data_IF_678054092717
#
_entry.id   IF_678054092717
#
_cell.length_a   1.000
_cell.length_b   1.000
_cell.length_c   1.000
_cell.angle_alpha   90.00
_cell.angle_beta   90.00
_cell.angle_gamma   90.00
#
_symmetry.space_group_name_H-M   'P 1'
#
loop_
_entity.id
_entity.type
_entity.pdbx_description
1 polymer ?
#
# COMPACT_ATOMS: atom_id res chain seq x y z
N UNK A 1 -29.06 -12.74 13.35
CA UNK A 1 -28.32 -11.26 14.09
C UNK A 1 -27.93 -10.24 13.32
N UNK A 2 -27.91 -9.41 12.94
CA UNK A 2 -27.66 -7.76 12.13
C UNK A 2 -26.76 -7.47 13.40
N UNK A 3 -25.47 -7.65 13.13
CA UNK A 3 -24.66 -7.27 13.92
C UNK A 3 -23.82 -5.66 13.82
N UNK A 4 -24.15 -4.81 15.00
CA UNK A 4 -23.96 -3.68 15.39
C UNK A 4 -22.60 -3.06 14.13
N UNK A 5 -22.77 -2.18 13.15
CA UNK A 5 -21.88 -1.73 12.45
C UNK A 5 -20.56 -0.96 13.16
N UNK A 6 -18.92 -1.39 12.90
CA UNK A 6 -18.02 -0.51 13.35
C UNK A 6 -18.17 0.81 13.10
N UNK A 7 -17.81 1.31 14.09
CA UNK A 7 -17.80 2.94 13.90
C UNK A 7 -16.18 3.15 13.55
N UNK A 8 -16.32 3.97 12.45
CA UNK A 8 -14.65 4.15 11.85
C UNK A 8 -14.81 5.98 12.03
N UNK A 9 -13.67 6.59 12.43
CA UNK A 9 -13.39 7.93 12.37
C UNK A 9 -12.39 7.76 11.22
N UNK A 10 -12.37 8.85 10.22
CA UNK A 10 -11.44 9.04 9.12
C UNK A 10 -10.72 10.34 9.45
N UNK A 11 -9.06 10.38 9.91
CA UNK A 11 -8.40 11.69 9.79
C UNK A 11 -7.75 11.66 8.33
N UNK A 12 -8.20 13.05 7.96
CA UNK A 12 -8.10 13.62 6.93
C UNK A 12 -8.77 13.11 5.58
N UNK A 13 -9.55 14.72 5.09
CA UNK A 13 -10.40 14.00 3.98
C UNK A 13 -9.65 15.12 2.98
N UNK A 14 -8.02 14.69 2.59
CA UNK A 14 -7.25 14.94 0.78
C UNK A 14 -7.64 13.93 0.31
N UNK A 15 -6.71 13.52 -0.90
CA UNK A 15 -7.04 12.98 -1.95
C UNK A 15 -7.36 11.35 -1.12
N UNK A 16 -6.75 11.19 -0.67
CA UNK A 16 -6.42 9.64 0.01
C UNK A 16 -7.63 9.31 0.55
N UNK A 17 -8.27 10.48 1.55
CA UNK A 17 -9.18 9.91 2.58
C UNK A 17 -10.59 9.98 1.93
N UNK A 18 -10.40 11.25 0.58
CA UNK A 18 -12.00 11.69 -0.10
C UNK A 18 -12.21 9.88 -1.00
N UNK A 19 -11.13 9.63 -1.59
CA UNK A 19 -11.17 9.23 -2.66
C UNK A 19 -10.92 7.66 -2.89
N UNK A 20 -10.18 6.86 -1.77
CA UNK A 20 -9.75 5.80 -1.64
C UNK A 20 -10.64 5.55 -0.18
N UNK A 21 -10.63 6.21 1.16
CA UNK A 21 -10.52 5.27 2.40
C UNK A 21 -12.16 5.85 2.86
N UNK A 22 -12.83 6.85 2.59
CA UNK A 22 -14.45 7.17 2.89
C UNK A 22 -15.49 6.17 1.92
N UNK A 23 -15.16 6.25 0.44
CA UNK A 23 -15.90 5.28 -0.23
C UNK A 23 -15.68 4.08 0.21
N UNK A 24 -14.47 2.97 0.15
CA UNK A 24 -13.92 2.34 1.10
C UNK A 24 -15.29 1.69 2.09
N UNK A 25 -14.88 2.58 3.26
CA UNK A 25 -15.35 2.17 4.36
C UNK A 25 -17.16 2.14 4.19
N UNK A 26 -17.86 3.01 3.64
CA UNK A 26 -19.27 3.25 3.49
C UNK A 26 -19.76 1.76 2.75
N UNK A 27 -18.93 1.54 1.56
CA UNK A 27 -19.16 0.11 0.96
C UNK A 27 -18.77 -1.28 1.31
N UNK A 28 -17.86 -1.19 2.29
CA UNK A 28 -17.81 -2.28 3.16
C UNK A 28 -18.67 -2.91 4.33
N UNK A 29 -19.45 -3.88 4.13
CA UNK A 29 -20.60 -4.00 4.76
C UNK A 29 -19.75 -4.15 6.76
N UNK A 30 -20.89 -3.61 7.50
CA UNK A 30 -20.65 -4.25 8.93
C UNK A 30 -19.23 -2.95 9.22
N UNK A 31 -19.18 -2.01 8.42
CA UNK A 31 -18.48 -0.74 9.08
C UNK A 31 -19.63 0.58 8.75
N UNK A 32 -19.04 1.75 9.39
CA UNK A 32 -19.82 3.31 9.09
C UNK A 32 -19.33 3.82 9.33
N UNK A 33 -18.75 5.41 8.79
CA UNK A 33 -18.45 5.98 8.57
C UNK A 33 -19.24 7.26 9.71
N UNK A 34 -18.05 7.22 11.07
CA UNK A 34 -18.87 8.04 12.08
C UNK A 34 -18.89 9.16 12.32
N UNK A 35 -17.25 9.30 11.70
CA UNK A 35 -17.13 11.09 12.09
C UNK A 35 -15.39 11.24 10.93
N UNK A 36 -15.59 12.40 10.46
CA UNK A 36 -14.32 12.74 9.57
C UNK A 36 -13.96 13.76 9.95
N UNK A 37 -12.40 13.95 10.53
CA UNK A 37 -11.41 14.93 11.32
C UNK A 37 -10.72 15.84 9.92
N UNK A 38 -11.46 16.97 9.53
CA UNK A 38 -11.20 17.25 8.59
C UNK A 38 -11.28 19.31 8.68
N UNK A 39 -10.65 19.97 8.64
CA UNK A 39 -10.28 21.68 8.62
C UNK A 39 -11.63 22.39 7.53
N UNK A 40 -12.06 21.32 6.58
CA UNK A 40 -12.53 21.92 5.41
C UNK A 40 -14.11 20.97 5.48
N UNK A 41 -15.35 21.31 6.87
CA UNK A 41 -16.25 20.36 6.88
C UNK A 41 -16.98 20.97 5.58
N UNK A 42 -17.03 21.56 4.66
CA UNK A 42 -17.85 21.66 3.90
C UNK A 42 -17.94 20.55 2.43
N UNK A 43 -16.44 20.76 2.44
CA UNK A 43 -15.95 19.48 1.31
C UNK A 43 -16.58 18.11 1.76
N UNK A 44 -16.35 17.59 3.35
CA UNK A 44 -16.83 16.32 3.29
C UNK A 44 -18.33 16.36 3.83
N UNK A 45 -19.50 17.78 4.26
CA UNK A 45 -20.28 17.47 4.02
C UNK A 45 -21.72 17.27 2.92
N UNK A 46 -20.26 17.97 1.62
CA UNK A 46 -20.90 17.27 0.14
C UNK A 46 -21.11 16.15 -0.17
N UNK A 47 -19.90 15.45 0.24
CA UNK A 47 -20.09 14.09 0.27
C UNK A 47 -20.88 13.20 0.75
N UNK A 48 -20.53 13.62 2.29
CA UNK A 48 -21.45 12.47 3.29
C UNK A 48 -21.92 13.67 4.12
N UNK A 49 -23.59 14.16 3.66
CA UNK A 49 -24.39 15.25 4.84
C UNK A 49 -24.51 14.85 5.99
N UNK A 50 -24.77 13.62 6.47
CA UNK A 50 -25.03 13.23 7.88
C UNK A 50 -23.60 13.16 8.69
N UNK A 51 -22.41 12.98 7.96
CA UNK A 51 -21.29 12.57 8.86
C UNK A 51 -20.97 14.05 9.77
N UNK A 52 -20.32 13.08 10.54
CA UNK A 52 -19.83 14.01 11.74
C UNK A 52 -18.49 15.18 11.54
N UNK A 53 -18.52 15.77 11.38
CA UNK A 53 -17.03 16.42 10.97
C UNK A 53 -16.54 17.19 12.04
N UNK A 54 -15.14 17.25 12.72
CA UNK A 54 -14.55 17.46 13.52
C UNK A 54 -13.06 18.26 13.23
N UNK A 55 -12.54 19.39 13.34
CA UNK A 55 -11.41 19.85 13.05
C UNK A 55 -10.19 19.38 14.24
N UNK A 56 -10.73 18.80 15.00
CA UNK A 56 -9.48 18.50 16.38
C UNK A 56 -9.10 16.97 16.32
N UNK A 57 -8.55 15.92 15.98
CA UNK A 57 -8.46 14.79 15.75
C UNK A 57 -8.76 14.15 17.61
N UNK A 58 -8.03 15.07 18.09
CA UNK A 58 -8.65 14.59 19.66
C UNK A 58 -9.97 14.22 20.29
N UNK A 59 -10.43 15.12 19.66
CA UNK A 59 -12.04 14.93 19.92
C UNK A 59 -12.40 13.38 18.82
N UNK A 60 -11.83 12.74 18.51
CA UNK A 60 -11.92 11.49 17.46
C UNK A 60 -11.78 10.45 18.81
N UNK A 61 -10.26 10.81 19.48
CA UNK A 61 -9.66 9.66 20.19
C UNK A 61 -10.43 10.01 21.88
N UNK A 62 -11.09 10.83 21.83
CA UNK A 62 -11.92 11.03 23.10
C UNK A 62 -13.14 10.54 23.40
N UNK A 63 -13.84 9.92 21.78
CA UNK A 63 -15.30 9.75 21.49
C UNK A 63 -15.07 8.36 21.36
N UNK A 64 -15.93 7.81 22.92
CA UNK A 64 -15.95 6.32 23.23
C UNK A 64 -16.65 5.59 21.80
N UNK A 65 -17.55 6.09 21.50
CA UNK A 65 -18.39 5.52 20.52
C UNK A 65 -17.28 4.88 18.78
N UNK A 66 -15.86 5.43 18.74
CA UNK A 66 -15.35 5.04 17.93
C UNK A 66 -14.58 3.94 17.72
N UNK A 67 -14.38 2.81 17.05
CA UNK A 67 -13.85 1.46 17.20
C UNK A 67 -12.79 1.47 16.39
N UNK A 68 -12.66 1.73 15.11
CA UNK A 68 -11.70 2.00 14.45
C UNK A 68 -11.28 3.64 14.07
N UNK A 69 -9.61 3.80 14.31
CA UNK A 69 -9.41 5.71 13.48
C UNK A 69 -8.57 5.08 12.12
N UNK A 70 -8.91 5.77 11.40
CA UNK A 70 -7.98 4.99 9.92
C UNK A 70 -7.64 6.82 9.86
N UNK A 71 -5.72 6.73 9.57
CA UNK A 71 -5.16 7.65 9.44
C UNK A 71 -4.68 8.00 7.89
N UNK A 72 -5.51 8.69 7.20
CA UNK A 72 -5.57 9.48 5.83
C UNK A 72 -4.60 10.82 6.09
N UNK A 73 -3.70 11.26 6.28
CA UNK A 73 -3.12 12.64 6.23
C UNK A 73 -1.52 12.43 6.15
N UNK A 74 -0.84 13.53 5.83
CA UNK A 74 0.27 13.63 5.40
C UNK A 74 1.53 12.33 6.33
N UNK A 75 2.63 12.32 5.54
CA UNK A 75 3.09 10.45 5.96
C UNK A 75 4.14 10.96 6.92
N UNK A 76 3.97 12.77 7.51
CA UNK A 76 4.71 12.81 8.97
C UNK A 76 3.91 12.78 9.90
N UNK A 77 2.44 12.81 9.46
CA UNK A 77 1.85 12.78 10.81
C UNK A 77 1.28 11.61 11.11
N UNK A 78 1.50 10.49 10.85
CA UNK A 78 0.86 8.96 10.78
C UNK A 78 1.51 8.40 12.11
N UNK A 79 2.65 8.74 12.39
CA UNK A 79 3.25 7.87 13.84
C UNK A 79 2.17 8.32 14.99
N UNK A 80 2.34 10.35 14.98
CA UNK A 80 2.03 10.60 16.09
C UNK A 80 0.32 10.57 16.47
N UNK A 81 -0.39 10.38 14.97
CA UNK A 81 -1.73 10.44 15.33
C UNK A 81 -2.27 8.84 15.53
N UNK A 82 -1.60 8.02 14.83
CA UNK A 82 -1.48 6.52 15.49
C UNK A 82 -1.04 6.44 17.03
N UNK A 83 -0.40 6.41 17.42
CA UNK A 83 0.14 5.95 18.40
C UNK A 83 -1.00 7.07 19.70
N UNK A 84 -1.52 8.10 19.18
CA UNK A 84 -2.06 8.76 20.36
C UNK A 84 -3.97 8.34 20.31
N UNK A 85 -4.10 7.17 19.05
CA UNK A 85 -5.12 6.50 18.83
C UNK A 85 -5.08 5.80 19.67
N UNK A 86 -3.97 4.31 19.42
CA UNK A 86 -3.62 3.69 19.95
C UNK A 86 -3.84 3.51 21.64
N UNK A 87 -2.95 4.92 21.96
CA UNK A 87 -3.43 4.82 23.69
C UNK A 87 -4.83 5.60 24.29
N UNK A 88 -5.53 6.14 23.35
CA UNK A 88 -6.38 6.08 23.65
C UNK A 88 -7.82 4.97 23.41
N UNK A 89 -6.93 3.70 23.16
CA UNK A 89 -7.68 2.86 23.40
C UNK A 89 -8.73 2.05 21.67
N UNK A 90 -8.24 2.86 20.49
CA UNK A 90 -8.70 2.95 19.43
C UNK A 90 -7.76 1.93 18.63
N UNK A 91 -8.53 0.84 17.80
CA UNK A 91 -7.69 -0.16 16.79
C UNK A 91 -7.38 0.82 15.57
N UNK A 92 -6.52 0.89 14.79
CA UNK A 92 -5.71 1.67 13.84
C UNK A 92 -5.84 1.28 12.64
N UNK A 93 -5.74 1.59 11.37
CA UNK A 93 -5.32 1.41 10.45
C UNK A 93 -4.91 2.99 9.54
N UNK A 94 -3.62 2.63 9.38
CA UNK A 94 -2.81 3.79 8.88
C UNK A 94 -2.84 3.93 6.70
N UNK A 95 -2.88 4.75 6.30
CA UNK A 95 -2.53 5.29 5.16
C UNK A 95 -0.81 5.02 4.85
N UNK A 96 -0.20 4.38 4.01
CA UNK A 96 1.06 3.40 3.08
C UNK A 96 1.56 4.79 2.91
N UNK A 97 3.03 5.21 3.43
CA UNK A 97 3.68 4.04 3.92
C UNK A 97 3.33 3.83 5.62
N UNK A 98 3.97 3.09 6.43
CA UNK A 98 3.18 2.93 7.39
C UNK A 98 3.62 4.25 8.55
N UNK A 99 4.59 4.71 8.56
CA UNK A 99 5.39 5.71 9.09
C UNK A 99 7.18 6.83 7.66
N UNK A 100 7.56 7.55 8.10
CA UNK A 100 8.37 8.31 7.57
C UNK A 100 9.84 7.49 7.69
N UNK A 101 10.16 6.42 8.41
CA UNK A 101 11.57 5.45 8.58
C UNK A 101 11.09 4.62 9.66
N UNK A 102 12.12 3.56 9.32
CA UNK A 102 11.65 2.16 10.42
C UNK A 102 11.84 2.89 11.98
N UNK A 103 12.54 3.79 12.91
CA UNK A 103 12.20 3.75 14.05
C UNK A 103 11.05 4.13 14.41
N UNK A 104 10.16 5.11 13.59
CA UNK A 104 9.12 5.63 13.83
C UNK A 104 8.02 4.89 13.73
N UNK A 105 7.66 3.61 12.88
CA UNK A 105 7.52 2.44 13.01
C UNK A 105 7.51 1.04 13.97
N UNK A 106 8.36 1.29 14.43
CA UNK A 106 8.52 0.54 15.60
C UNK A 106 8.35 1.06 16.90
N UNK A 107 8.09 2.51 16.80
CA UNK A 107 7.10 2.88 18.02
C UNK A 107 5.83 2.72 17.94
N UNK A 108 5.17 2.84 17.09
CA UNK A 108 4.20 2.60 16.09
C UNK A 108 3.40 0.99 17.00
N UNK A 109 4.38 0.36 16.83
CA UNK A 109 4.36 -1.65 16.54
C UNK A 109 4.15 -1.64 18.32
N UNK A 110 5.00 -0.74 19.07
CA UNK A 110 5.15 -0.52 20.18
C UNK A 110 3.87 -0.57 21.19
N UNK A 111 3.48 1.11 20.72
CA UNK A 111 1.96 1.37 21.58
C UNK A 111 1.05 0.41 20.66
N UNK A 112 0.99 -0.41 19.68
CA UNK A 112 0.02 -1.07 19.53
C UNK A 112 -0.14 -2.49 20.69
N UNK A 113 1.24 -2.82 20.61
CA UNK A 113 1.36 -4.33 21.87
C UNK A 113 0.93 -3.23 22.88
N UNK A 114 1.27 -2.46 23.50
CA UNK A 114 0.68 -1.94 24.95
C UNK A 114 -0.05 -1.53 25.05
N UNK A 115 -1.01 -1.02 24.32
CA UNK A 115 -2.88 -1.00 24.33
C UNK A 115 -3.09 -2.22 24.23
N UNK A 116 -2.72 -3.20 23.78
CA UNK A 116 -3.32 -4.48 23.10
C UNK A 116 -4.59 -4.31 22.28
N UNK A 117 -4.12 -3.30 20.91
CA UNK A 117 -5.00 -2.59 19.62
C UNK A 117 -4.61 -3.37 18.90
N UNK A 118 -5.43 -2.74 17.57
CA UNK A 118 -4.85 -3.31 16.26
C UNK A 118 -4.25 -2.64 15.73
N UNK A 119 -3.13 -2.84 15.40
CA UNK A 119 -2.41 -1.78 13.84
C UNK A 119 -2.36 -2.44 13.21
N UNK A 120 -3.11 -1.63 11.57
CA UNK A 120 -2.70 -2.19 10.52
C UNK A 120 -2.49 -1.23 9.47
N UNK A 121 -1.80 -1.23 8.37
CA UNK A 121 -1.41 -0.61 7.05
C UNK A 121 -2.62 -0.80 5.88
N UNK A 122 -3.13 -0.39 5.20
CA UNK A 122 -3.90 0.51 3.93
C UNK A 122 -2.90 -0.61 2.72
N UNK A 123 -2.04 -1.45 3.27
CA UNK A 123 -1.25 -1.67 1.93
C UNK A 123 -2.67 -2.94 0.61
N UNK A 124 -3.18 -1.78 0.01
CA UNK A 124 -4.80 -2.15 -0.70
C UNK A 124 -4.11 -2.47 -1.79
N UNK A 125 -3.00 -2.96 -2.71
CA UNK A 125 -2.08 -3.10 -4.17
C UNK A 125 -2.45 -4.88 -3.74
N UNK A 126 -2.67 -5.22 -2.30
CA UNK A 126 -2.65 -6.68 -2.48
C UNK A 126 -3.61 -7.21 -2.98
N UNK A 127 -4.63 -6.21 -3.30
CA UNK A 127 -5.95 -6.85 -3.96
C UNK A 127 -6.31 -5.74 -5.19
N UNK A 128 -5.39 -5.54 -5.44
CA UNK A 128 -5.12 -6.04 -7.01
C UNK A 128 -5.17 -6.35 -8.16
N UNK A 129 -5.82 -6.55 -9.25
CA UNK A 129 -6.48 -7.91 -10.04
C UNK A 129 -5.06 -8.58 -10.69
N UNK A 130 -4.09 -7.92 -10.81
CA UNK A 130 -2.88 -8.65 -11.65
C UNK A 130 -1.84 -8.91 -10.37
N UNK A 131 -2.11 -8.51 -9.03
CA UNK A 131 -0.83 -8.98 -7.85
C UNK A 131 -1.76 -9.97 -7.42
N UNK A 132 -3.18 -10.62 -7.53
CA UNK A 132 -4.01 -11.37 -7.08
C UNK A 132 -3.32 -12.56 -8.09
N UNK A 133 -3.62 -12.31 -9.47
CA UNK A 133 -3.50 -12.93 -10.36
C UNK A 133 -1.92 -13.74 -10.65
N UNK A 134 -1.17 -13.16 -10.53
CA UNK A 134 0.52 -13.24 -10.66
C UNK A 134 0.63 -13.83 -9.06
N UNK A 135 0.06 -13.94 -7.97
CA UNK A 135 0.19 -14.81 -7.15
C UNK A 135 -0.46 -15.99 -6.89
N UNK A 136 -1.52 -16.43 -7.45
CA UNK A 136 -2.08 -17.63 -7.85
C UNK A 136 -1.09 -18.47 -8.49
N UNK A 137 -0.87 -17.76 -9.87
CA UNK A 137 0.04 -18.40 -10.57
C UNK A 137 1.65 -19.22 -9.65
N UNK A 138 2.21 -17.90 -9.32
CA UNK A 138 2.89 -18.75 -8.17
C UNK A 138 2.70 -19.71 -7.46
N UNK A 139 1.84 -19.58 -6.44
CA UNK A 139 1.42 -20.62 -5.24
C UNK A 139 0.95 -21.56 -6.05
N UNK A 140 0.48 -21.61 -7.73
CA UNK A 140 0.46 -23.14 -8.04
C UNK A 140 1.81 -23.63 -8.99
N UNK A 141 2.55 -22.82 -8.69
CA UNK A 141 4.12 -23.62 -9.12
C UNK A 141 3.67 -23.29 -10.99
N UNK A 142 3.16 -22.44 -11.30
CA UNK A 142 2.81 -22.47 -13.06
C UNK A 142 3.92 -21.51 -13.63
N UNK A 143 4.86 -21.35 -12.48
CA UNK A 143 6.21 -20.91 -13.00
C UNK A 143 7.49 -21.25 -13.06
N UNK A 144 7.08 -22.44 -11.79
CA UNK A 144 8.33 -23.27 -11.31
C UNK A 144 8.96 -22.19 -10.54
N UNK A 145 10.26 -22.42 -10.10
CA UNK A 145 11.22 -21.40 -9.35
C UNK A 145 10.89 -20.25 -10.18
N UNK A 146 10.63 -19.38 -9.47
CA UNK A 146 10.78 -17.74 -9.71
C UNK A 146 12.09 -17.33 -9.81
N UNK A 147 13.00 -16.97 -10.60
CA UNK A 147 14.52 -16.76 -10.46
C UNK A 147 14.91 -14.82 -11.07
N UNK A 148 13.57 -14.46 -11.32
CA UNK A 148 13.48 -12.95 -12.04
C UNK A 148 12.19 -12.38 -12.15
N UNK A 149 12.08 -11.07 -11.45
CA UNK A 149 10.66 -10.35 -11.10
C UNK A 149 10.68 -9.16 -11.29
N UNK A 150 10.40 -8.65 -12.56
CA UNK A 150 10.29 -7.21 -12.37
C UNK A 150 8.67 -6.62 -12.22
N UNK A 151 9.13 -5.57 -11.45
CA UNK A 151 8.01 -4.54 -10.90
C UNK A 151 7.06 -3.39 -11.32
N UNK A 152 6.73 -2.63 -11.81
CA UNK A 152 6.96 -1.39 -12.47
C UNK A 152 5.74 -0.71 -12.27
N UNK A 153 6.30 0.74 -11.92
CA UNK A 153 4.89 1.32 -11.29
C UNK A 153 5.22 3.09 -12.43
N UNK A 154 5.11 2.20 -13.01
CA UNK A 154 5.71 4.05 -14.54
C UNK A 154 4.80 4.80 -14.47
N UNK A 155 5.23 6.02 -14.76
CA UNK A 155 4.16 7.35 -15.37
C UNK A 155 4.89 8.13 -16.33
N UNK A 156 4.20 9.09 -16.74
CA UNK A 156 4.85 10.37 -17.32
C UNK A 156 4.27 11.57 -17.02
N UNK A 157 4.97 12.35 -15.99
CA UNK A 157 4.62 13.91 -15.77
C UNK A 157 5.89 14.66 -15.27
N UNK A 158 6.44 14.87 -16.92
CA UNK A 158 6.98 15.55 -17.03
C UNK A 158 7.61 17.26 -16.21
N UNK A 159 6.03 17.73 -15.87
CA UNK A 159 6.05 18.76 -14.84
C UNK A 159 5.97 18.50 -13.23
N UNK A 160 6.33 19.16 -12.65
CA UNK A 160 6.39 18.77 -11.26
C UNK A 160 5.02 19.27 -10.71
N UNK A 161 4.18 18.70 -9.79
CA UNK A 161 3.43 19.18 -9.19
C UNK A 161 3.21 20.12 -8.18
N UNK A 162 2.56 20.71 -7.85
CA UNK A 162 2.23 21.90 -6.45
C UNK A 162 1.67 21.08 -5.28
N UNK A 163 2.25 19.77 -4.51
CA UNK A 163 2.01 18.88 -3.53
C UNK A 163 2.60 18.75 -2.85
N UNK A 164 2.17 18.42 -1.80
CA UNK A 164 3.00 18.26 -0.84
C UNK A 164 4.39 16.77 -0.93
N UNK A 165 4.45 15.83 -1.45
CA UNK A 165 5.07 14.48 -1.86
C UNK A 165 5.44 14.92 -3.14
N UNK A 166 6.22 16.35 -3.79
CA UNK A 166 6.69 16.52 -4.12
C UNK A 166 7.82 17.73 -3.53
N UNK A 167 7.10 18.38 -2.20
CA UNK A 167 8.18 19.01 -1.87
C UNK A 167 9.38 18.47 -1.51
N UNK A 168 10.22 18.74 -0.53
CA UNK A 168 11.41 18.11 0.53
C UNK A 168 10.88 18.12 1.94
N UNK A 169 10.81 16.55 2.25
CA UNK A 169 10.35 16.18 3.79
C UNK A 169 10.35 14.87 3.60
N UNK A 170 10.54 14.75 5.03
CA UNK A 170 10.21 13.13 5.41
C UNK A 170 8.87 12.49 4.35
N UNK A 171 9.42 11.16 4.17
CA UNK A 171 8.50 10.42 3.37
C UNK A 171 7.96 11.21 2.19
N UNK A 172 8.55 12.06 1.67
CA UNK A 172 8.29 12.58 0.26
C UNK A 172 8.69 11.35 -0.86
N UNK A 173 8.71 12.21 -2.21
CA UNK A 173 9.82 11.53 -3.27
C UNK A 173 8.59 10.22 -3.56
N UNK A 174 8.96 9.82 -5.08
CA UNK A 174 8.61 8.54 -4.99
C UNK A 174 8.73 7.46 -5.15
N UNK A 175 10.25 7.12 -4.00
CA UNK A 175 10.39 5.79 -3.60
C UNK A 175 9.32 5.82 -2.10
N UNK A 176 9.26 7.05 -1.02
CA UNK A 176 7.99 6.61 -0.34
C UNK A 176 6.96 6.86 -0.79
N UNK A 177 6.32 7.22 -2.31
CA UNK A 177 4.74 6.98 -2.99
C UNK A 177 4.73 5.99 -3.35
N UNK A 178 5.72 5.04 -4.10
CA UNK A 178 5.43 4.02 -5.03
C UNK A 178 6.32 2.86 -3.89
N UNK A 179 7.11 2.85 -3.58
CA UNK A 179 7.87 1.74 -3.33
C UNK A 179 7.32 1.02 -2.43
N UNK A 180 6.16 1.28 -1.46
CA UNK A 180 5.69 0.23 -0.17
C UNK A 180 4.95 -0.56 -0.71
N UNK A 181 4.58 0.19 -1.90
CA UNK A 181 3.18 -1.10 -2.80
C UNK A 181 4.38 -2.28 -3.33
N UNK A 182 5.50 -1.48 -4.25
CA UNK A 182 6.01 -2.82 -4.68
C UNK A 182 7.01 -3.82 -4.20
N UNK A 183 7.64 -3.21 -2.81
CA UNK A 183 8.27 -3.94 -1.50
C UNK A 183 7.07 -4.99 -0.82
N UNK A 184 5.97 -4.56 -0.57
CA UNK A 184 4.56 -5.23 0.22
C UNK A 184 4.56 -6.49 -0.93
N UNK A 185 4.43 -5.96 -2.10
CA UNK A 185 3.45 -7.37 -3.11
C UNK A 185 5.00 -8.18 -3.51
N UNK A 186 6.06 -7.57 -3.08
CA UNK A 186 7.22 -8.77 -3.39
C UNK A 186 7.63 -9.51 -2.06
N UNK A 187 7.50 -8.95 -0.91
CA UNK A 187 7.71 -9.57 0.61
C UNK A 187 6.26 -10.55 0.38
N UNK A 188 5.21 -10.52 0.33
CA UNK A 188 4.04 -11.09 0.43
C UNK A 188 4.38 -12.75 -0.55
N UNK A 189 5.02 -12.61 -1.64
CA UNK A 189 5.04 -13.86 -2.45
C UNK A 189 6.77 -14.41 -2.12
N UNK A 190 7.42 -13.45 -1.32
CA UNK A 190 8.38 -14.36 -1.83
C UNK A 190 9.65 -14.30 -0.08
N UNK A 191 9.07 -13.75 0.84
CA UNK A 191 9.46 -13.05 2.14
C UNK A 191 10.85 -11.70 2.06
N UNK A 192 11.44 -11.81 2.98
CA UNK A 192 12.30 -11.00 2.92
C UNK A 192 13.26 -11.35 2.16
N UNK A 193 13.95 -10.17 1.58
CA UNK A 193 15.10 -10.78 0.61
C UNK A 193 16.34 -10.46 1.45
N UNK A 194 17.51 -11.07 1.12
CA UNK A 194 18.99 -11.28 1.71
C UNK A 194 19.84 -9.84 1.94
N UNK A 195 19.27 -9.00 0.59
CA UNK A 195 20.22 -7.91 0.73
C UNK A 195 19.39 -6.89 -0.09
N UNK A 196 19.67 -4.97 -0.23
CA UNK A 196 18.64 -4.42 -1.11
C UNK A 196 19.94 -4.10 -1.49
N UNK A 197 19.75 -3.29 -3.23
CA UNK A 197 20.61 -2.36 -3.86
C UNK A 197 19.74 -1.26 -4.73
N UNK A 198 20.05 -0.21 -4.33
CA UNK A 198 19.05 0.80 -4.93
C UNK A 198 20.09 1.51 -5.65
N UNK A 199 19.05 2.07 -6.53
CA UNK A 199 19.27 3.71 -7.67
C UNK A 199 18.06 4.23 -7.20
N UNK A 200 18.33 5.70 -6.65
CA UNK A 200 17.03 6.34 -5.75
C UNK A 200 17.52 7.80 -6.91
N UNK A 201 16.63 8.35 -7.51
CA UNK A 201 17.32 9.53 -8.26
C UNK A 201 16.31 10.86 -8.72
N UNK A 202 16.68 12.15 -8.21
CA UNK A 202 15.96 13.20 -9.37
C UNK A 202 16.58 13.15 -10.26
N UNK A 203 15.59 13.10 -11.21
CA UNK A 203 15.68 13.53 -12.94
C UNK A 203 15.36 14.47 -13.36
N UNK A 204 13.81 15.33 -12.81
CA UNK A 204 13.61 16.16 -13.38
C UNK A 204 14.48 16.98 -13.41
N UNK A 205 14.63 18.64 -13.95
CA UNK A 205 15.30 19.19 -13.27
C UNK A 205 14.66 19.94 -12.19
N UNK A 206 13.70 20.49 -12.24
CA UNK A 206 12.82 21.36 -10.66
C UNK A 206 12.40 20.51 -10.00
N UNK A 207 12.21 19.07 -9.70
CA UNK A 207 12.07 18.79 -8.57
C UNK A 207 12.91 18.84 -7.44
N UNK A 208 12.39 18.52 -6.30
CA UNK A 208 12.99 18.40 -4.73
C UNK A 208 13.20 17.50 -4.07
N UNK A 209 12.65 16.34 -4.95
CA UNK A 209 12.67 15.27 -4.86
C UNK A 209 12.64 14.13 -5.62
N UNK A 210 12.84 12.32 -5.34
CA UNK A 210 13.86 11.49 -6.05
C UNK A 210 11.84 11.47 -6.82
N UNK A 211 12.13 11.05 -8.40
CA UNK A 211 11.24 10.89 -9.04
C UNK A 211 11.62 9.40 -10.02
N UNK A 212 12.66 8.91 -9.59
CA UNK A 212 12.84 7.59 -10.37
C UNK A 212 13.55 6.66 -9.15
N UNK A 213 13.31 5.49 -9.30
CA UNK A 213 13.73 4.38 -8.78
C UNK A 213 13.80 2.89 -9.50
N UNK A 214 14.86 2.76 -8.91
CA UNK A 214 15.39 1.64 -9.47
C UNK A 214 16.11 0.43 -8.68
N UNK A 215 15.41 -0.45 -7.80
CA UNK A 215 15.98 -1.25 -6.57
C UNK A 215 15.84 -2.94 -6.97
N UNK A 216 16.99 -3.38 -6.40
CA UNK A 216 17.04 -5.21 -6.85
C UNK A 216 17.07 -5.28 -5.23
N UNK A 217 16.02 -6.60 -5.22
CA UNK A 217 15.87 -7.49 -4.15
C UNK A 217 16.64 -8.57 -4.40
N UNK A 218 17.62 -8.98 -3.40
CA UNK A 218 18.34 -9.92 -3.56
C UNK A 218 18.10 -11.02 -2.78
N UNK A 219 17.67 -11.97 -3.38
CA UNK A 219 17.45 -13.89 -2.86
C UNK A 219 18.25 -14.77 -3.34
N UNK A 220 18.25 -15.79 -2.70
CA UNK A 220 19.51 -16.81 -2.79
C UNK A 220 19.77 -17.21 -4.32
N UNK A 221 18.09 -17.30 -4.73
CA UNK A 221 18.36 -17.73 -6.59
C UNK A 221 17.46 -16.46 -7.03
N UNK A 222 16.47 -16.00 -6.61
CA UNK A 222 16.00 -14.84 -7.26
C UNK A 222 16.60 -13.33 -7.25
N UNK A 223 16.27 -12.71 -8.75
CA UNK A 223 16.49 -11.03 -8.48
C UNK A 223 15.11 -10.55 -8.86
N UNK A 224 14.30 -9.70 -7.30
CA UNK A 224 13.34 -8.99 -7.54
C UNK A 224 13.54 -7.73 -7.96
N UNK A 225 13.24 -7.25 -9.29
CA UNK A 225 13.62 -5.44 -9.46
C UNK A 225 12.15 -4.53 -9.10
N UNK A 226 12.61 -3.58 -8.55
CA UNK A 226 10.80 -2.74 -8.17
C UNK A 226 11.61 -1.60 -8.90
N UNK A 227 10.92 -1.00 -10.06
CA UNK A 227 11.28 0.32 -10.92
C UNK A 227 9.66 1.11 -10.95
N UNK A 228 10.09 2.97 -10.33
CA UNK A 228 9.24 3.39 -11.08
C UNK A 228 9.77 5.16 -11.65
N UNK A 229 9.29 5.14 -12.44
CA UNK A 229 10.04 6.69 -13.18
C UNK A 229 9.11 7.37 -13.22
N UNK A 230 8.97 8.60 -13.13
CA UNK A 230 8.35 10.08 -13.04
C UNK A 230 8.32 10.30 -15.34
N UNK A 231 9.41 9.79 -15.97
CA UNK A 231 9.54 10.41 -16.96
C UNK A 231 9.22 9.38 -18.57
N UNK A 232 8.75 8.35 -17.98
CA UNK A 232 8.07 7.01 -19.09
C UNK A 232 7.42 7.23 -19.56
N UNK A 233 7.34 7.75 -20.84
CA UNK A 233 6.22 7.56 -21.59
C UNK A 233 5.70 6.21 -22.29
N UNK A 234 6.06 5.69 -22.59
CA UNK A 234 5.60 4.09 -22.54
C UNK A 234 5.88 2.74 -21.75
N UNK A 235 4.82 3.31 -21.08
CA UNK A 235 4.55 3.11 -19.55
C UNK A 235 3.73 1.63 -19.40
N UNK A 236 3.86 0.85 -20.19
CA UNK A 236 2.90 -0.22 -20.26
C UNK A 236 3.27 -1.41 -19.34
N UNK A 237 4.35 -1.81 -19.49
CA UNK A 237 5.00 -2.99 -18.85
C UNK A 237 4.19 -2.73 -16.65
N UNK A 238 3.76 -4.16 -16.19
CA UNK A 238 3.73 -3.89 -14.88
C UNK A 238 3.87 -5.22 -14.25
N UNK A 239 4.06 -5.98 -14.60
CA UNK A 239 4.80 -7.27 -14.31
C UNK A 239 5.59 -8.11 -15.50
N UNK A 240 6.84 -8.36 -15.53
CA UNK A 240 7.44 -9.89 -15.97
C UNK A 240 8.43 -10.60 -14.63
N UNK A 241 7.67 -11.49 -14.77
CA UNK A 241 8.07 -12.72 -14.31
C UNK A 241 8.56 -13.96 -14.92
N UNK A 242 10.36 -14.41 -14.48
CA UNK A 242 10.42 -15.77 -15.20
C UNK A 242 10.82 -16.75 -14.27
N UNK A 243 10.49 -17.74 -14.45
CA UNK A 243 10.86 -19.28 -13.88
C UNK A 243 11.54 -20.55 -14.64
N UNK A 244 11.70 -21.31 -13.72
CA UNK A 244 12.09 -22.47 -14.73
C UNK A 244 10.82 -23.21 -15.01
N UNK A 245 9.65 -23.11 -14.78
CA UNK A 245 8.69 -23.44 -15.51
C UNK A 245 8.08 -22.37 -16.51
N UNK A 246 8.20 -21.73 -16.64
CA UNK A 246 7.79 -20.48 -17.62
C UNK A 246 7.85 -19.06 -17.08
N UNK A 247 7.43 -17.88 -18.08
CA UNK A 247 7.52 -16.75 -18.03
C UNK A 247 5.61 -15.93 -17.70
N UNK A 248 5.70 -15.14 -17.16
CA UNK A 248 4.40 -14.22 -16.93
C UNK A 248 4.77 -12.60 -17.12
N UNK A 249 3.63 -12.33 -18.44
CA UNK A 249 3.97 -10.91 -18.65
C UNK A 249 2.60 -10.37 -18.24
N UNK A 250 2.44 -9.39 -17.69
CA UNK A 250 1.44 -8.08 -17.71
C UNK A 250 1.50 -6.58 -18.08
N UNK A 251 0.81 -6.02 -18.49
CA UNK A 251 0.72 -4.94 -18.89
C UNK A 251 -0.64 -4.17 -18.25
N UNK A 252 -0.42 -3.13 -18.39
CA UNK A 252 -1.69 -1.75 -17.97
C UNK A 252 -1.36 -2.24 -16.05
N UNK A 253 -1.93 -0.86 -15.32
CA UNK A 253 -2.20 -1.02 -14.10
C UNK A 253 -3.85 -1.58 -13.87
N UNK A 254 -3.94 -1.87 -12.55
CA UNK A 254 -5.33 -2.18 -11.77
C UNK A 254 -6.08 -0.96 -11.87
N UNK A 255 -7.70 -1.38 -12.62
CA UNK A 255 -8.38 -0.05 -12.69
C UNK A 255 -9.20 0.57 -11.61
N UNK A 256 -9.14 -0.25 -10.37
CA UNK A 256 -10.08 0.32 -8.90
C UNK A 256 -9.60 1.66 -8.75
N UNK A 257 -8.18 2.42 -8.75
CA UNK A 257 -7.90 3.40 -8.57
C UNK A 257 -8.48 4.50 -9.36
N UNK A 258 -9.00 4.36 -11.02
CA UNK A 258 -9.14 4.82 -11.64
C UNK A 258 -10.82 4.85 -11.48
N UNK A 259 -11.70 4.07 -11.43
CA UNK A 259 -12.99 3.82 -11.03
C UNK A 259 -13.03 4.61 -9.84
N UNK A 260 -12.31 4.50 -8.97
CA UNK A 260 -12.46 5.67 -7.48
C UNK A 260 -12.23 6.96 -7.85
N UNK A 261 -11.58 7.36 -8.75
CA UNK A 261 -11.30 8.62 -8.96
C UNK A 261 -12.36 9.28 -9.83
N UNK A 262 -12.94 8.01 -10.83
CA UNK A 262 -14.40 8.46 -11.85
C UNK A 262 -15.48 8.29 -10.87
N UNK A 263 -15.66 8.32 -9.31
CA UNK A 263 -16.70 8.51 -8.37
C UNK A 263 -17.38 6.73 -8.41
N UNK A 264 -16.88 5.67 -9.66
CA UNK A 264 -17.23 4.48 -9.42
C UNK A 264 -17.54 4.05 -7.98
N UNK A 265 -19.20 3.63 -7.34
CA UNK A 265 -18.71 2.75 -6.32
C UNK A 265 -18.37 1.65 -6.16
N UNK A 266 -17.45 1.31 -4.83
CA UNK A 266 -16.70 0.00 -4.64
C UNK A 266 -17.76 -0.97 -4.49
N UNK A 267 -17.84 -2.36 -5.62
CA UNK A 267 -18.43 -2.95 -5.79
C UNK A 267 -19.86 -2.75 -6.51
N UNK A 268 -20.03 -1.84 -7.39
CA UNK A 268 -20.54 -1.95 -8.69
C UNK A 268 -20.43 -2.77 -9.39
N UNK A 269 -21.64 -3.52 -10.46
CA UNK A 269 -21.00 -4.55 -11.67
C UNK A 269 -19.54 -4.17 -12.55
N UNK A 270 -18.90 -5.40 -12.68
CA UNK A 270 -17.75 -5.04 -13.03
C UNK A 270 -16.32 -3.95 -12.15
N UNK A 271 -17.11 -3.95 -11.04
CA UNK A 271 -15.60 -3.38 -9.78
C UNK A 271 -14.47 -4.56 -10.06
N UNK A 272 -13.32 -3.83 -10.01
CA UNK A 272 -11.85 -4.38 -10.24
C UNK A 272 -11.32 -5.58 -11.18
N UNK A 273 -12.12 -5.84 -12.25
CA UNK A 273 -12.17 -6.63 -13.30
C UNK A 273 -10.94 -5.39 -13.87
N UNK A 274 -10.14 -6.26 -14.49
CA UNK A 274 -8.71 -5.18 -15.56
C UNK A 274 -9.24 -6.55 -16.45
N UNK A 275 -9.29 -5.34 -17.73
CA UNK A 275 -9.46 -5.88 -19.03
C UNK A 275 -8.77 -6.34 -20.01
N UNK A 276 -7.01 -6.14 -19.48
CA UNK A 276 -6.05 -6.39 -19.83
C UNK A 276 -5.45 -7.74 -19.19
N UNK A 277 -5.42 -9.17 -20.28
CA UNK A 277 -5.26 -10.08 -19.79
C UNK A 277 -3.57 -10.26 -19.72
N UNK A 278 -3.15 -10.92 -18.85
CA UNK A 278 -1.60 -10.91 -18.87
C UNK A 278 -1.10 -12.05 -19.65
N UNK A 279 0.10 -12.44 -19.70
CA UNK A 279 0.70 -13.36 -20.79
C UNK A 279 1.40 -14.44 -20.14
N UNK A 280 0.53 -15.63 -20.34
CA UNK A 280 1.47 -16.87 -19.32
C UNK A 280 2.14 -17.61 -20.74
N UNK A 281 3.16 -17.58 -21.10
CA UNK A 281 4.11 -18.54 -21.43
C UNK A 281 5.20 -19.42 -21.08
N UNK A 282 5.15 -21.16 -21.32
CA UNK A 282 5.68 -22.04 -20.86
C UNK A 282 6.10 -22.93 -22.55
N UNK A 283 7.32 -23.74 -21.66
CA UNK A 283 8.49 -24.32 -22.85
C UNK A 283 7.16 -25.13 -23.94
N UNK A 284 7.11 -25.09 -25.01
CA UNK A 284 6.68 -25.80 -25.98
C UNK A 284 5.28 -25.95 -26.21
N UNK A 285 4.74 -24.89 -25.57
CA UNK A 285 3.10 -24.15 -25.66
C UNK A 285 3.23 -22.98 -26.22
N UNK A 286 1.83 -22.56 -26.68
CA UNK A 286 1.27 -21.58 -27.28
C UNK A 286 1.20 -20.57 -26.21
N UNK A 287 1.28 -19.20 -26.17
CA UNK A 287 1.41 -18.13 -24.90
C UNK A 287 -0.36 -17.97 -24.96
N UNK A 288 -0.59 -18.34 -23.70
CA UNK A 288 -2.29 -18.52 -23.31
C UNK A 288 -2.61 -16.67 -22.59
N UNK A 289 -3.54 -16.16 -23.26
CA UNK A 289 -4.03 -15.18 -22.53
C UNK A 289 -4.80 -15.60 -21.24
N UNK A 290 -4.43 -14.88 -20.01
CA UNK A 290 -4.99 -15.07 -18.55
C UNK A 290 -6.12 -13.91 -18.53
N UNK A 291 -7.20 -14.14 -18.32
CA UNK A 291 -7.96 -13.78 -17.31
C UNK A 291 -8.06 -13.52 -16.22
N UNK A 292 -7.76 -12.25 -15.54
CA UNK A 292 -7.32 -11.88 -14.35
C UNK A 292 -8.55 -12.35 -13.57
N UNK A 293 -7.99 -12.32 -11.87
CA UNK A 293 -8.91 -12.57 -10.79
C UNK A 293 -9.43 -10.98 -10.79
N UNK A 294 -10.71 -10.84 -10.05
CA UNK A 294 -11.56 -9.22 -10.00
C UNK A 294 -10.49 -9.28 -9.17
N UNK A 295 -9.91 -7.71 -8.90
CA UNK A 295 -9.29 -7.14 -7.22
C UNK A 295 -10.71 -6.33 -6.43
N UNK A 296 -10.55 -6.05 -5.34
CA UNK A 296 -11.92 -5.52 -4.50
C UNK A 296 -10.53 -5.21 -3.08
N UNK A 297 -10.53 -3.88 -2.98
CA UNK A 297 -9.71 -3.19 -2.05
C UNK A 297 -10.74 -2.90 -0.85
N UNK A 298 -11.93 -3.35 -0.95
CA UNK A 298 -13.09 -3.63 0.31
C UNK A 298 -12.65 -4.64 1.62
N UNK A 299 -11.41 -5.69 0.48
CA UNK A 299 -11.45 -6.79 1.28
C UNK A 299 -10.22 -6.44 2.53
N UNK A 300 -8.83 -5.12 2.40
CA UNK A 300 -8.70 -4.37 3.71
C UNK A 300 -9.69 -4.18 4.45
N UNK A 301 -10.50 -3.60 4.18
CA UNK A 301 -11.67 -3.06 5.26
C UNK A 301 -12.10 -4.26 5.82
N UNK A 302 -12.60 -5.46 4.99
CA UNK A 302 -13.04 -6.49 5.80
C UNK A 302 -12.18 -7.20 6.64
N UNK A 303 -11.22 -7.26 5.88
CA UNK A 303 -9.87 -8.04 6.88
C UNK A 303 -9.70 -7.33 8.29
N UNK A 304 -9.74 -6.47 8.29
CA UNK A 304 -9.66 -5.11 9.31
C UNK A 304 -10.99 -5.25 10.30
N UNK A 305 -12.15 -4.90 10.01
CA UNK A 305 -13.58 -5.70 10.39
C UNK A 305 -13.48 -6.40 11.21
N UNK A 306 -13.15 -7.95 10.66
CA UNK A 306 -13.17 -9.37 10.98
C UNK A 306 -12.10 -9.46 12.19
N UNK A 307 -11.00 -8.62 12.36
CA UNK A 307 -10.01 -8.96 13.22
C UNK A 307 -9.93 -8.24 13.98
N UNK A 308 -10.93 -7.09 14.42
CA UNK A 308 -11.94 -6.11 15.28
C UNK A 308 -12.56 -7.55 16.21
N UNK A 309 -13.48 -7.91 14.95
CA UNK A 309 -14.19 -8.79 16.03
C UNK A 309 -13.64 -10.48 16.14
N UNK A 310 -12.44 -10.47 16.04
CA UNK A 310 -12.25 -11.20 16.51
C UNK A 310 -11.83 -12.60 16.08
N UNK A 311 -12.59 -12.51 14.36
CA UNK A 311 -12.62 -13.43 13.29
C UNK A 311 -11.69 -13.84 12.40
N UNK A 312 -10.46 -12.83 11.92
CA UNK A 312 -9.65 -13.13 11.36
C UNK A 312 -8.28 -12.32 11.57
N UNK A 313 -7.26 -12.47 10.94
CA UNK A 313 -6.20 -11.38 11.05
C UNK A 313 -6.26 -10.14 10.75
N UNK A 314 -5.17 -9.05 10.99
CA UNK A 314 -5.34 -7.94 10.08
C UNK A 314 -4.79 -7.99 8.83
N UNK A 315 -5.12 -7.18 8.14
CA UNK A 315 -5.30 -7.05 6.75
C UNK A 315 -3.71 -7.20 6.32
N UNK A 316 -2.64 -6.38 7.48
CA UNK A 316 -1.46 -6.63 7.52
C UNK A 316 -1.53 -6.42 9.13
N UNK A 317 -0.19 -7.50 8.95
CA UNK A 317 0.27 -7.69 10.53
C UNK A 317 1.33 -6.53 10.58
N UNK A 318 1.51 -5.77 11.92
CA UNK A 318 2.86 -4.97 12.46
C UNK A 318 3.99 -5.79 12.36
N UNK A 319 4.10 -7.20 12.58
CA UNK A 319 5.55 -7.41 12.14
C UNK A 319 5.77 -7.53 9.93
N UNK A 320 4.79 -7.56 8.91
CA UNK A 320 4.85 -7.50 7.97
C UNK A 320 4.93 -5.87 7.64
N UNK A 321 4.30 -5.21 8.45
CA UNK A 321 5.08 -3.53 8.23
C UNK A 321 6.07 -2.91 8.52
N UNK A 322 6.18 -4.13 9.63
CA UNK A 322 7.87 -3.38 9.38
C UNK A 322 9.06 -3.85 8.50
N UNK A 323 8.78 -5.27 8.55
CA UNK A 323 9.54 -5.75 7.27
C UNK A 323 9.60 -4.53 5.92
N UNK A 324 8.68 -4.09 5.35
CA UNK A 324 8.08 -3.26 4.35
C UNK A 324 9.29 -2.00 4.93
N UNK A 325 9.04 -1.43 5.82
CA UNK A 325 9.79 -0.09 6.11
C UNK A 325 11.44 -0.43 6.48
N UNK A 326 11.82 -1.90 6.69
CA UNK A 326 13.08 -2.17 6.76
C UNK A 326 13.78 -1.86 5.73
N UNK A 327 13.18 -2.56 4.09
CA UNK A 327 13.29 -2.67 2.83
C UNK A 327 13.36 -1.20 2.23
N UNK A 328 12.29 -0.49 2.61
CA UNK A 328 12.33 0.84 2.38
C UNK A 328 13.72 1.88 2.98
N UNK A 329 14.08 1.26 4.41
CA UNK A 329 15.15 2.50 4.78
C UNK A 329 16.86 1.75 4.08
N UNK A 330 16.39 -0.12 4.17
CA UNK A 330 17.58 0.14 3.65
C UNK A 330 17.80 0.50 1.83
N UNK A 331 16.85 0.80 1.32
CA UNK A 331 16.41 1.34 -0.30
C UNK A 331 17.54 2.81 -0.33
N UNK A 332 16.67 3.30 0.87
CA UNK A 332 17.60 4.65 1.24
C UNK A 332 19.07 4.49 1.62
N UNK A 333 19.76 3.73 1.86
CA UNK A 333 20.93 3.78 2.91
C UNK A 333 21.80 3.32 1.59
N UNK A 334 21.00 2.24 0.61
CA UNK A 334 21.89 1.77 -0.65
C UNK A 334 21.77 2.95 -1.19
N UNK A 335 21.16 3.80 -1.76
CA UNK A 335 21.45 4.79 -3.20
C UNK A 335 22.21 5.86 -1.99
N UNK A 336 21.77 6.30 -1.00
CA UNK A 336 22.70 7.27 -0.26
C UNK A 336 24.57 6.71 -0.29
N UNK A 337 25.00 5.70 -0.13
CA UNK A 337 26.00 4.80 -0.13
C UNK A 337 26.79 4.28 -1.19
N UNK A 338 25.88 3.81 -2.03
CA UNK A 338 26.60 3.16 -3.61
C UNK A 338 26.55 2.16 -3.40
N UNK A 339 25.65 1.35 -2.29
CA UNK A 339 26.31 0.23 -1.92
C UNK A 339 25.37 -0.72 -1.84
N UNK A 340 25.41 -2.26 -1.56
CA UNK A 340 23.95 -3.11 -1.49
C UNK A 340 23.93 -3.06 -0.05
N UNK A 341 23.11 -3.16 0.71
CA UNK A 341 22.77 -3.17 2.05
C UNK A 341 22.34 -5.02 2.18
N UNK A 342 22.88 -5.31 3.36
CA UNK A 342 22.39 -6.51 3.82
C UNK A 342 21.12 -6.60 5.22
N UNK A 343 20.23 -7.39 4.75
CA UNK A 343 19.36 -7.77 5.58
C UNK A 343 19.12 -9.03 6.35
N UNK A 344 20.29 -9.46 6.35
CA UNK A 344 19.91 -10.78 7.06
C UNK A 344 20.47 -10.52 8.58
N UNK A 345 19.88 -10.92 9.79
CA UNK A 345 20.38 -10.94 10.67
C UNK A 345 21.82 -10.95 11.06
N UNK A 346 22.70 -10.11 11.69
CA UNK A 346 23.86 -10.92 12.12
C UNK A 346 24.33 -11.76 13.33
N UNK A 347 24.65 -13.19 12.11
CA UNK A 347 25.47 -13.92 12.40
C UNK A 347 25.96 -13.83 14.02
N UNK A 348 25.24 -13.79 15.31
CA UNK A 348 25.76 -13.64 16.47
C UNK A 348 26.79 -14.67 16.33
N UNK A 349 27.86 -14.21 16.83
CA UNK A 349 29.16 -15.03 15.63
C UNK A 349 29.84 -15.54 17.57
#
# INVERSE_FOLDING_TARGET
>A
MTLTPLNVALLGYGLAGRVFHAPLIVHTPGLRLHSVASSDAAKVQADFPDVAVVADPARVFADPGVDLVVVATPNATHAPLAIAALRAGRHVLVDKPLATGLAEAERMVAAARESGRILSVFQNRRQDADFLTLRGLVEEGRLGEVVELHSHFDRFRPAVADRWRERAGPGAGLWFDLGPHLVDQVLQLFGMPLAVQADIAVQRPEAAVDDFFHVVLRYPRLRAVLHAGALVAANGLRFAVHGTGGSYIKHGLDPQEAALRAGIAPGAPGWGRDPQPGILTVPDAEPQALAGVDGDYRACYAAMRDAILGSGAPPVTPDQALEVMQVLDAGVASAASGRSIDLRAPTRA
#
